data_IF_202633412982
#
_entry.id   IF_202633412982
#
_cell.length_a   1.000
_cell.length_b   1.000
_cell.length_c   1.000
_cell.angle_alpha   90.00
_cell.angle_beta   90.00
_cell.angle_gamma   90.00
#
_symmetry.space_group_name_H-M   'P 1'
#
loop_
_entity.id
_entity.type
_entity.pdbx_description
1 polymer ?
#
# COMPACT_ATOMS: atom_id res chain seq x y z
N UNK A 1 -5.91 -50.70 31.83
CA UNK A 1 -6.59 -49.87 29.90
C UNK A 1 -6.13 -48.58 29.96
N UNK A 2 -5.31 -48.96 29.16
CA UNK A 2 -4.16 -47.24 28.74
C UNK A 2 -5.04 -46.62 27.24
N UNK A 3 -5.34 -45.11 27.80
CA UNK A 3 -6.08 -44.22 26.52
C UNK A 3 -4.96 -43.69 25.74
N UNK A 4 -4.71 -44.56 24.45
CA UNK A 4 -3.96 -43.76 23.78
C UNK A 4 -4.26 -42.52 23.17
N UNK A 5 -3.66 -41.30 23.34
CA UNK A 5 -3.56 -40.31 23.17
C UNK A 5 -3.17 -40.04 21.30
N UNK A 6 -3.67 -40.12 20.31
CA UNK A 6 -3.28 -39.62 18.77
C UNK A 6 -3.44 -38.43 18.60
N UNK A 7 -1.83 -37.25 19.06
CA UNK A 7 -1.23 -36.49 18.39
C UNK A 7 -1.97 -36.51 17.01
N UNK A 8 -2.71 -35.81 16.62
CA UNK A 8 -3.05 -35.06 15.11
C UNK A 8 -1.90 -34.36 15.07
N UNK A 9 -0.77 -34.46 14.50
CA UNK A 9 0.06 -33.69 13.59
C UNK A 9 -0.56 -33.16 12.64
N UNK A 10 -0.79 -31.92 12.70
CA UNK A 10 -0.97 -30.96 12.02
C UNK A 10 0.41 -30.69 10.94
N UNK A 11 0.45 -30.96 9.71
CA UNK A 11 1.66 -30.64 9.07
C UNK A 11 1.13 -28.76 8.37
N UNK A 12 1.83 -27.93 9.59
CA UNK A 12 1.72 -26.66 8.97
C UNK A 12 2.93 -26.70 7.86
N UNK A 13 2.35 -26.88 6.82
CA UNK A 13 2.74 -25.83 5.48
C UNK A 13 3.77 -24.90 5.26
N UNK A 14 4.66 -24.51 6.36
CA UNK A 14 5.66 -23.07 6.36
C UNK A 14 6.04 -22.67 5.26
N UNK A 15 5.84 -21.85 4.53
CA UNK A 15 6.09 -21.09 3.74
C UNK A 15 7.44 -21.22 3.62
N UNK A 16 8.27 -21.53 2.54
CA UNK A 16 9.77 -21.47 2.01
C UNK A 16 10.63 -20.81 2.70
N UNK A 17 11.56 -20.81 3.96
CA UNK A 17 12.52 -20.02 4.71
C UNK A 17 12.86 -19.11 3.90
N UNK A 18 12.52 -17.19 3.67
CA UNK A 18 13.58 -16.44 3.23
C UNK A 18 15.19 -16.71 3.11
N UNK A 19 15.88 -16.87 1.89
CA UNK A 19 17.14 -16.43 2.28
C UNK A 19 17.65 -15.07 3.37
N UNK A 20 19.24 -15.81 3.68
CA UNK A 20 19.45 -14.16 4.61
C UNK A 20 19.65 -13.29 3.77
N UNK A 21 18.73 -11.85 4.26
CA UNK A 21 19.18 -10.42 3.89
C UNK A 21 20.50 -9.86 4.17
N UNK A 22 21.21 -9.70 2.91
CA UNK A 22 22.72 -8.62 2.66
C UNK A 22 22.22 -7.98 1.75
N UNK A 23 23.10 -6.88 1.63
CA UNK A 23 23.37 -6.27 0.50
C UNK A 23 23.05 -6.75 -0.65
N UNK A 24 24.05 -7.77 -1.25
CA UNK A 24 24.08 -8.48 -2.32
C UNK A 24 22.93 -9.33 -2.57
N UNK A 25 21.97 -9.91 -1.94
CA UNK A 25 20.52 -10.24 -1.81
C UNK A 25 19.66 -8.71 -2.69
N UNK A 26 19.62 -7.79 -1.52
CA UNK A 26 18.92 -6.77 -2.07
C UNK A 26 19.10 -6.12 -3.59
N UNK A 27 21.01 -6.02 -3.64
CA UNK A 27 21.01 -6.07 -4.98
C UNK A 27 20.73 -6.48 -6.19
N UNK A 28 20.60 -8.23 -5.79
CA UNK A 28 19.73 -8.97 -6.42
C UNK A 28 18.59 -8.63 -7.11
N UNK A 29 17.47 -8.05 -6.19
CA UNK A 29 16.54 -7.89 -5.93
C UNK A 29 15.80 -6.81 -6.75
N UNK A 30 17.05 -5.76 -7.21
CA UNK A 30 16.82 -4.56 -7.44
C UNK A 30 17.08 -4.26 -9.12
N UNK A 31 17.19 -5.60 -9.67
CA UNK A 31 17.24 -5.97 -10.86
C UNK A 31 16.12 -6.28 -11.60
N UNK A 32 15.16 -7.04 -10.84
CA UNK A 32 14.23 -8.04 -10.78
C UNK A 32 13.28 -7.21 -10.95
N UNK A 33 12.51 -7.23 -12.23
CA UNK A 33 10.81 -6.93 -11.94
C UNK A 33 9.54 -7.99 -11.92
N UNK A 34 8.65 -8.09 -12.59
CA UNK A 34 7.72 -9.38 -12.24
C UNK A 34 7.72 -9.65 -14.01
N UNK A 35 8.19 -10.95 -14.16
CA UNK A 35 8.59 -11.33 -15.20
C UNK A 35 7.06 -11.79 -15.77
N UNK A 36 5.72 -12.16 -15.33
CA UNK A 36 4.45 -12.71 -16.23
C UNK A 36 3.72 -11.20 -16.30
N UNK A 37 4.04 -10.49 -15.34
CA UNK A 37 3.30 -9.08 -16.05
C UNK A 37 3.81 -7.94 -16.75
N UNK A 38 5.15 -8.12 -16.86
CA UNK A 38 6.39 -7.29 -17.20
C UNK A 38 5.96 -8.19 -18.77
N UNK A 39 6.25 -9.80 -18.97
CA UNK A 39 5.68 -9.69 -20.10
C UNK A 39 4.20 -9.89 -21.19
N UNK A 40 3.34 -10.21 -20.09
CA UNK A 40 2.31 -9.65 -20.86
C UNK A 40 1.85 -8.19 -21.02
N UNK A 41 2.78 -7.18 -20.09
CA UNK A 41 2.54 -5.34 -20.69
C UNK A 41 3.40 -5.04 -22.07
N UNK A 42 4.68 -6.16 -21.97
CA UNK A 42 5.18 -5.35 -23.47
C UNK A 42 4.83 -6.49 -24.31
N UNK A 43 3.99 -7.73 -24.01
CA UNK A 43 3.42 -7.97 -25.86
C UNK A 43 2.02 -7.35 -26.32
N UNK A 44 1.17 -6.85 -25.28
CA UNK A 44 0.00 -5.39 -25.36
C UNK A 44 0.56 -4.41 -25.88
N UNK A 45 1.51 -4.03 -25.07
CA UNK A 45 2.01 -2.58 -26.08
C UNK A 45 2.84 -2.77 -27.46
N UNK A 46 3.42 -4.19 -28.02
CA UNK A 46 4.23 -4.07 -28.83
C UNK A 46 3.29 -4.29 -30.30
N UNK A 47 1.78 -5.25 -29.83
CA UNK A 47 0.57 -5.21 -30.33
C UNK A 47 -0.42 -3.87 -30.69
N UNK A 48 0.16 -2.96 -29.85
CA UNK A 48 -1.36 -1.88 -30.00
C UNK A 48 -2.39 -2.34 -29.01
N UNK A 49 -2.81 -3.28 -28.16
CA UNK A 49 -4.05 -3.74 -27.45
C UNK A 49 -3.92 -3.12 -26.34
N UNK A 50 -3.10 -2.36 -25.72
CA UNK A 50 -3.16 -1.42 -24.47
C UNK A 50 -4.61 -0.55 -24.00
N UNK A 51 -4.79 -0.06 -25.05
CA UNK A 51 -6.29 0.56 -25.05
C UNK A 51 -7.53 -0.43 -25.11
N UNK A 52 -7.71 -1.88 -25.77
CA UNK A 52 -8.42 -2.71 -25.24
C UNK A 52 -8.66 -3.02 -23.90
N UNK A 53 -7.02 -3.16 -23.48
CA UNK A 53 -7.14 -3.49 -21.59
C UNK A 53 -7.70 -2.63 -21.15
N UNK A 54 -7.36 -1.34 -21.43
CA UNK A 54 -7.82 -0.49 -20.15
C UNK A 54 -9.43 -0.36 -20.29
N UNK A 55 -9.93 0.00 -21.26
CA UNK A 55 -11.29 -0.58 -21.55
C UNK A 55 -12.10 -1.49 -20.98
N UNK A 56 -11.62 -2.54 -20.79
CA UNK A 56 -11.74 -3.76 -19.60
C UNK A 56 -12.10 -3.71 -18.52
N UNK A 57 -10.50 -3.50 -17.79
CA UNK A 57 -10.24 -3.09 -16.61
C UNK A 57 -11.26 -2.08 -16.00
N UNK A 58 -11.89 -1.21 -16.83
CA UNK A 58 -13.07 -0.35 -16.54
C UNK A 58 -14.38 -1.40 -16.06
N UNK A 59 -14.23 -2.33 -16.76
CA UNK A 59 -15.93 -3.22 -16.14
C UNK A 59 -15.45 -4.45 -15.69
N UNK A 60 -14.00 -5.22 -15.72
CA UNK A 60 -13.94 -6.37 -14.42
C UNK A 60 -13.89 -6.01 -13.78
N UNK A 61 -14.24 -5.67 -12.41
CA UNK A 61 -14.61 -5.25 -10.96
C UNK A 61 -14.57 -6.23 -10.04
N UNK A 62 -15.01 -7.54 -10.22
CA UNK A 62 -15.45 -8.68 -9.29
C UNK A 62 -14.66 -9.82 -9.93
N UNK A 63 -14.44 -10.75 -8.69
CA UNK A 63 -14.20 -11.92 -8.98
C UNK A 63 -15.31 -12.91 -9.59
N UNK A 64 -15.07 -13.62 -10.41
CA UNK A 64 -15.99 -14.28 -11.46
C UNK A 64 -17.04 -13.54 -12.38
N UNK A 65 -16.43 -12.35 -12.91
CA UNK A 65 -16.79 -11.40 -13.89
C UNK A 65 -16.14 -12.40 -14.84
N UNK A 66 -17.22 -12.61 -16.30
CA UNK A 66 -16.52 -13.30 -17.46
C UNK A 66 -15.88 -11.97 -18.04
N UNK A 67 -14.54 -12.68 -18.48
CA UNK A 67 -13.43 -12.07 -19.25
C UNK A 67 -14.24 -11.83 -20.92
N UNK A 68 -14.14 -10.65 -21.13
CA UNK A 68 -14.83 -10.37 -22.14
C UNK A 68 -14.08 -11.15 -23.91
N UNK A 69 -14.98 -11.49 -24.16
CA UNK A 69 -14.16 -12.16 -25.36
C UNK A 69 -13.79 -11.53 -26.41
N UNK A 70 -13.16 -10.06 -26.40
CA UNK A 70 -12.57 -9.42 -27.40
C UNK A 70 -11.43 -9.47 -26.49
N UNK A 71 -11.24 -10.29 -25.00
CA UNK A 71 -9.98 -9.72 -24.53
C UNK A 71 -8.73 -10.22 -25.16
N UNK A 72 -7.63 -9.35 -25.65
CA UNK A 72 -6.19 -9.97 -25.91
C UNK A 72 -5.75 -11.22 -25.49
N UNK A 73 -5.17 -12.09 -26.31
CA UNK A 73 -4.71 -13.28 -25.40
C UNK A 73 -3.84 -13.04 -24.34
N UNK A 74 -2.70 -12.50 -24.74
CA UNK A 74 -1.93 -12.26 -23.34
C UNK A 74 -2.18 -11.42 -22.34
N UNK A 75 -3.62 -10.35 -22.12
CA UNK A 75 -4.47 -10.30 -21.09
C UNK A 75 -5.36 -11.64 -20.31
N UNK A 76 -5.66 -12.53 -21.14
CA UNK A 76 -6.22 -13.61 -20.84
C UNK A 76 -5.61 -14.52 -20.08
N UNK A 77 -4.41 -14.72 -20.48
CA UNK A 77 -3.66 -15.75 -19.90
C UNK A 77 -2.95 -15.16 -18.93
N UNK A 78 -2.69 -13.98 -18.63
CA UNK A 78 -2.13 -13.16 -17.25
C UNK A 78 -3.53 -13.44 -16.36
N UNK A 79 -4.91 -12.88 -16.87
CA UNK A 79 -5.85 -13.06 -15.55
C UNK A 79 -6.50 -14.26 -15.57
N UNK A 80 -6.63 -15.46 -16.05
CA UNK A 80 -5.92 -16.97 -15.83
C UNK A 80 -5.17 -17.08 -15.06
N UNK A 81 -3.79 -16.55 -15.33
CA UNK A 81 -2.81 -17.13 -13.85
C UNK A 81 -2.84 -16.94 -12.99
N UNK A 82 -3.60 -15.41 -12.73
CA UNK A 82 -3.71 -14.81 -11.23
C UNK A 82 -4.81 -14.84 -10.96
N UNK A 83 -5.76 -15.61 -11.51
CA UNK A 83 -7.09 -15.87 -10.50
C UNK A 83 -7.68 -15.89 -9.56
N UNK A 84 -6.57 -16.83 -9.09
CA UNK A 84 -6.49 -17.42 -7.69
C UNK A 84 -5.38 -17.04 -6.28
N UNK A 85 -5.94 -17.17 -5.71
CA UNK A 85 -5.28 -16.98 -4.34
C UNK A 85 -3.60 -18.25 -4.15
N UNK A 86 -2.76 -17.55 -4.01
CA UNK A 86 -1.93 -18.77 -3.17
C UNK A 86 -2.52 -19.93 -2.47
N UNK A 87 -2.05 -21.30 -2.75
CA UNK A 87 -2.30 -22.33 -2.01
C UNK A 87 -1.86 -22.77 -0.52
N UNK A 88 -1.34 -21.80 -0.20
CA UNK A 88 -0.84 -21.98 1.11
C UNK A 88 -1.41 -20.99 2.07
N UNK A 89 -2.67 -20.48 1.60
CA UNK A 89 -3.42 -19.43 2.57
C UNK A 89 -4.22 -20.08 3.45
N UNK A 90 -3.87 -19.19 4.47
CA UNK A 90 -4.87 -19.71 5.53
C UNK A 90 -6.15 -19.46 6.17
N UNK A 91 -6.67 -19.46 5.60
CA UNK A 91 -8.30 -18.41 5.60
C UNK A 91 -8.72 -18.22 7.27
N UNK A 92 -7.82 -19.08 8.33
CA UNK A 92 -8.86 -18.64 9.33
C UNK A 92 -7.78 -17.67 10.72
N UNK A 93 -6.48 -17.52 9.75
CA UNK A 93 -5.44 -16.16 9.74
C UNK A 93 -5.92 -15.26 9.02
N UNK A 94 -6.29 -15.58 7.73
CA UNK A 94 -7.03 -14.07 6.69
C UNK A 94 -8.25 -13.29 7.84
N UNK A 95 -8.97 -14.38 8.44
CA UNK A 95 -10.22 -13.59 8.96
C UNK A 95 -9.88 -12.84 10.80
N UNK A 96 -9.08 -13.73 11.18
CA UNK A 96 -7.78 -13.12 12.11
C UNK A 96 -7.78 -11.50 11.99
N UNK A 97 -6.83 -11.62 10.81
CA UNK A 97 -6.22 -10.54 9.76
C UNK A 97 -7.52 -9.51 9.70
N UNK A 98 -8.76 -9.94 9.12
CA UNK A 98 -9.44 -8.91 9.22
C UNK A 98 -10.41 -8.28 10.18
N UNK A 99 -10.72 -9.29 11.46
CA UNK A 99 -10.84 -8.88 12.12
C UNK A 99 -10.09 -7.88 13.02
N UNK A 100 -8.78 -8.24 13.22
CA UNK A 100 -8.01 -6.90 13.68
C UNK A 100 -8.13 -5.62 12.88
N UNK A 101 -7.78 -5.86 11.83
CA UNK A 101 -7.76 -5.02 10.81
C UNK A 101 -9.85 -3.85 10.99
N UNK A 102 -10.68 -4.45 11.18
CA UNK A 102 -12.04 -3.81 11.82
C UNK A 102 -11.80 -3.06 13.30
N UNK A 103 -11.34 -3.84 13.82
CA UNK A 103 -10.90 -3.23 15.42
C UNK A 103 -9.88 -2.31 15.06
N UNK A 104 -9.15 -2.09 14.37
CA UNK A 104 -7.84 -0.75 14.88
C UNK A 104 -7.86 -0.27 13.10
N UNK A 105 -8.95 -0.05 12.36
CA UNK A 105 -9.10 0.14 11.07
C UNK A 105 -8.66 1.74 11.50
N UNK A 106 -9.03 3.04 12.32
CA UNK A 106 -8.33 4.03 12.34
C UNK A 106 -7.04 4.17 12.61
N UNK A 107 -6.88 2.98 13.32
CA UNK A 107 -5.55 3.77 14.07
C UNK A 107 -3.99 2.91 12.53
N UNK A 108 -4.29 2.12 11.64
CA UNK A 108 -3.77 1.31 10.98
C UNK A 108 -4.12 2.26 9.52
N UNK A 109 -5.31 3.27 9.57
CA UNK A 109 -5.26 4.25 8.65
C UNK A 109 -4.36 4.83 9.12
N UNK A 110 -4.28 5.69 9.92
CA UNK A 110 -3.24 6.97 10.82
C UNK A 110 -1.74 6.22 10.57
N UNK A 111 -1.44 4.90 10.66
CA UNK A 111 -0.17 4.22 10.52
C UNK A 111 0.20 4.54 8.73
N UNK A 112 -0.98 4.51 7.92
CA UNK A 112 -0.35 4.18 6.61
C UNK A 112 -0.34 5.85 6.24
N UNK A 113 -1.20 6.24 6.94
CA UNK A 113 -0.96 7.90 6.06
C UNK A 113 -0.15 8.51 6.72
N UNK A 114 0.37 8.63 8.16
CA UNK A 114 1.09 9.23 8.30
C UNK A 114 2.39 8.82 8.90
N UNK A 115 2.93 7.55 8.39
CA UNK A 115 4.23 7.19 8.73
C UNK A 115 4.55 6.28 7.10
N UNK A 116 3.75 5.34 6.90
CA UNK A 116 4.39 4.76 5.90
C UNK A 116 4.49 5.27 4.46
N UNK A 117 3.64 6.26 4.02
CA UNK A 117 3.49 7.38 3.01
C UNK A 117 4.71 8.40 3.08
N UNK A 118 4.85 8.80 4.26
CA UNK A 118 6.54 9.60 4.60
C UNK A 118 7.70 8.92 4.55
N UNK A 119 7.66 7.81 4.99
CA UNK A 119 8.42 7.21 4.86
C UNK A 119 9.14 6.40 3.26
N UNK A 120 7.94 6.46 2.27
CA UNK A 120 7.79 6.08 1.31
C UNK A 120 8.42 6.88 0.37
N UNK A 121 8.25 8.51 0.70
CA UNK A 121 8.39 9.66 0.00
C UNK A 121 10.45 9.90 0.41
N UNK A 122 10.58 9.32 1.70
CA UNK A 122 12.04 10.04 1.90
C UNK A 122 13.04 8.59 1.53
N UNK A 123 12.24 7.85 0.81
CA UNK A 123 12.65 6.59 -0.06
C UNK A 123 13.66 7.89 -1.39
N UNK A 124 14.50 8.36 -2.25
CA UNK A 124 14.40 9.09 -3.52
C UNK A 124 13.83 8.54 -4.62
N UNK A 125 14.50 7.18 -4.48
CA UNK A 125 14.30 6.47 -6.13
C UNK A 125 12.85 5.96 -6.02
N UNK A 126 11.85 6.10 -5.29
CA UNK A 126 10.41 6.05 -4.77
C UNK A 126 9.66 7.07 -4.87
N UNK A 127 10.26 8.27 -4.56
CA UNK A 127 9.94 9.29 -4.59
C UNK A 127 10.21 10.45 -6.37
N UNK A 128 11.09 9.54 -6.80
CA UNK A 128 11.25 10.28 -8.27
C UNK A 128 10.19 9.11 -8.96
N UNK A 129 10.00 7.95 -8.70
CA UNK A 129 9.27 7.14 -9.44
C UNK A 129 7.93 7.60 -9.32
N UNK A 130 7.16 8.03 -8.17
CA UNK A 130 5.94 9.03 -7.91
C UNK A 130 5.72 9.94 -8.34
N UNK A 131 6.95 11.00 -8.80
CA UNK A 131 6.87 12.19 -9.50
C UNK A 131 6.97 11.74 -10.77
N UNK A 132 7.41 10.80 -11.22
CA UNK A 132 7.61 10.22 -13.01
C UNK A 132 6.27 10.51 -13.88
N UNK A 133 5.22 10.61 -13.24
CA UNK A 133 4.17 11.18 -14.33
C UNK A 133 3.23 11.57 -13.43
N UNK A 134 2.23 12.54 -14.22
CA UNK A 134 1.26 13.59 -13.42
C UNK A 134 0.31 12.94 -12.42
N UNK A 135 -0.77 11.56 -13.05
CA UNK A 135 -1.50 10.78 -12.49
C UNK A 135 -0.40 10.30 -11.11
N UNK A 136 0.26 9.87 -11.07
CA UNK A 136 1.37 9.08 -9.78
C UNK A 136 1.37 10.10 -8.96
N UNK A 137 2.02 11.52 -9.30
CA UNK A 137 1.99 12.80 -8.57
C UNK A 137 0.89 13.45 -7.59
N UNK A 138 -0.63 12.98 -7.95
CA UNK A 138 -1.50 13.31 -7.42
C UNK A 138 -1.81 12.45 -6.02
N UNK A 139 -1.27 12.85 -4.84
CA UNK A 139 -1.46 12.13 -3.51
C UNK A 139 -3.20 11.53 -3.20
N UNK A 140 -4.28 12.26 -3.85
CA UNK A 140 -5.37 12.10 -3.24
C UNK A 140 -5.86 11.04 -4.27
N UNK A 141 -5.30 10.47 -5.73
CA UNK A 141 -6.06 9.70 -6.27
C UNK A 141 -5.44 8.63 -5.55
N UNK A 142 -4.04 8.63 -5.31
CA UNK A 142 -3.11 7.09 -5.11
C UNK A 142 -3.74 6.99 -3.58
N UNK A 143 -3.72 7.86 -2.50
CA UNK A 143 -4.41 7.37 -1.22
C UNK A 143 -5.87 7.16 -1.32
N UNK A 144 -6.53 7.26 -2.01
CA UNK A 144 -7.99 6.50 -2.54
C UNK A 144 -7.23 5.27 -2.90
N UNK A 145 -7.21 5.22 -3.83
CA UNK A 145 -6.77 3.47 -4.27
C UNK A 145 -5.99 2.66 -3.34
N UNK A 146 -5.07 2.93 -2.76
CA UNK A 146 -4.65 2.15 -1.85
C UNK A 146 -5.82 1.78 -0.31
N UNK A 147 -6.20 3.09 0.05
CA UNK A 147 -7.40 2.72 1.14
C UNK A 147 -8.65 2.05 0.45
N UNK A 148 -8.61 2.22 -0.69
CA UNK A 148 -9.50 1.08 -1.59
C UNK A 148 -9.36 0.00 -1.88
N UNK A 149 -8.06 -0.35 -2.14
CA UNK A 149 -7.36 -1.64 -2.07
C UNK A 149 -7.32 -2.49 -0.67
N UNK A 150 -6.85 -1.60 0.29
CA UNK A 150 -6.87 -2.06 1.75
C UNK A 150 -8.49 -2.32 2.01
N UNK A 151 -9.20 -1.78 1.73
CA UNK A 151 -10.80 -1.87 2.15
C UNK A 151 -11.26 -3.19 1.17
N UNK A 152 -10.43 -3.70 0.16
CA UNK A 152 -11.25 -4.69 -0.63
C UNK A 152 -10.54 -6.33 -0.42
N UNK A 153 -9.44 -6.08 0.29
CA UNK A 153 -8.43 -6.92 1.13
C UNK A 153 -9.27 -7.68 2.53
N UNK A 154 -9.80 -6.63 3.26
CA UNK A 154 -10.15 -6.68 4.56
C UNK A 154 -11.69 -7.04 4.35
N UNK A 155 -12.30 -6.98 3.50
CA UNK A 155 -13.45 -7.58 3.56
C UNK A 155 -13.79 -8.94 3.48
N UNK A 156 -15.22 -9.71 4.18
CA UNK A 156 -15.12 -10.85 4.44
C UNK A 156 -15.09 -12.16 3.37
N UNK A 157 -16.01 -10.85 1.73
CA UNK A 157 -16.15 -11.49 0.28
C UNK A 157 -14.68 -11.38 -0.62
N UNK A 158 -13.77 -11.07 -0.22
CA UNK A 158 -12.32 -10.43 -0.71
C UNK A 158 -11.95 -11.17 -1.51
N UNK A 159 -12.12 -12.66 -1.65
CA UNK A 159 -11.69 -14.42 -2.01
C UNK A 159 -12.85 -14.83 -2.65
N UNK A 160 -13.51 -14.70 -2.55
CA UNK A 160 -15.22 -15.52 -3.15
C UNK A 160 -15.43 -14.73 -4.17
N UNK A 161 -16.13 -15.52 -5.04
CA UNK A 161 -16.92 -14.90 -5.87
C UNK A 161 -17.92 -13.76 -5.74
N UNK A 162 -17.69 -12.20 -6.79
CA UNK A 162 -18.21 -11.27 -6.81
C UNK A 162 -17.59 -10.37 -5.66
N UNK A 163 -16.21 -11.02 -5.25
CA UNK A 163 -15.55 -9.92 -4.32
C UNK A 163 -14.63 -9.18 -5.53
N UNK A 164 -13.97 -8.13 -4.53
CA UNK A 164 -13.12 -7.34 -5.42
C UNK A 164 -11.46 -7.54 -5.44
N UNK A 165 -10.91 -8.23 -4.07
CA UNK A 165 -9.31 -7.85 -3.93
C UNK A 165 -8.77 -8.56 -5.33
N UNK A 166 -9.45 -9.30 -5.57
CA UNK A 166 -8.51 -10.10 -6.83
C UNK A 166 -8.05 -9.39 -7.77
N UNK A 167 -9.19 -8.92 -8.39
CA UNK A 167 -9.26 -8.40 -9.83
C UNK A 167 -8.92 -6.68 -9.40
N UNK A 168 -8.82 -6.27 -8.47
CA UNK A 168 -7.51 -5.09 -7.78
C UNK A 168 -6.32 -5.19 -7.71
N UNK A 169 -6.05 -6.39 -7.69
CA UNK A 169 -4.38 -6.91 -7.28
C UNK A 169 -3.87 -7.38 -8.52
N UNK A 170 -5.04 -8.00 -9.58
CA UNK A 170 -4.76 -7.90 -10.80
C UNK A 170 -4.27 -6.72 -11.12
N UNK A 171 -5.00 -5.32 -11.95
CA UNK A 171 -4.86 -4.15 -11.86
C UNK A 171 -3.83 -3.61 -11.57
N UNK A 172 -3.25 -3.55 -10.14
CA UNK A 172 -2.23 -2.90 -9.53
C UNK A 172 -1.14 -3.72 -10.59
N UNK A 173 -1.25 -4.83 -10.48
CA UNK A 173 0.35 -5.70 -10.97
C UNK A 173 0.40 -5.48 -12.22
N UNK A 174 -0.24 -5.19 -12.98
CA UNK A 174 -0.57 -4.65 -14.71
C UNK A 174 0.08 -3.29 -14.77
N UNK A 175 -0.47 -2.00 -13.68
CA UNK A 175 -0.11 -1.09 -13.69
C UNK A 175 1.56 -0.60 -13.25
N UNK A 176 2.15 -1.46 -12.06
CA UNK A 176 3.55 -1.74 -11.80
C UNK A 176 3.99 -2.01 -13.42
N UNK A 177 3.90 -3.17 -14.03
CA UNK A 177 4.59 -3.52 -14.87
C UNK A 177 4.51 -2.44 -15.84
N UNK A 178 3.44 -1.82 -16.32
CA UNK A 178 3.07 -0.88 -17.47
C UNK A 178 4.41 0.47 -16.95
N UNK A 179 4.29 0.93 -15.62
CA UNK A 179 4.87 1.97 -14.79
C UNK A 179 6.73 1.15 -15.15
N UNK A 180 7.45 0.39 -14.95
CA UNK A 180 8.40 0.04 -15.10
C UNK A 180 8.49 0.20 -17.14
N UNK A 181 7.62 -0.40 -17.46
CA UNK A 181 8.44 -0.66 -19.14
C UNK A 181 8.36 0.79 -19.66
N UNK A 182 7.21 1.80 -19.61
CA UNK A 182 7.41 2.99 -19.83
C UNK A 182 8.67 3.61 -19.46
N UNK A 183 9.35 3.50 -18.32
CA UNK A 183 10.38 4.38 -17.75
C UNK A 183 11.69 3.79 -18.32
N UNK A 184 11.32 2.31 -18.38
CA UNK A 184 13.01 1.72 -19.11
C UNK A 184 12.99 2.10 -20.09
N UNK A 185 12.12 2.75 -20.90
CA UNK A 185 11.75 2.52 -22.63
C UNK A 185 12.04 3.83 -22.61
N UNK A 186 11.76 5.34 -21.86
CA UNK A 186 11.55 6.66 -21.93
C UNK A 186 13.03 7.32 -21.67
N UNK A 187 13.68 6.99 -21.13
CA UNK A 187 15.40 7.31 -21.05
C UNK A 187 14.73 8.41 -19.85
N UNK A 188 14.00 8.53 -19.27
CA UNK A 188 13.73 9.29 -17.86
C UNK A 188 13.95 8.81 -17.01
N UNK A 189 14.54 7.22 -16.94
CA UNK A 189 14.83 6.78 -15.86
C UNK A 189 16.43 6.54 -15.79
N UNK A 190 17.02 6.21 -14.67
CA UNK A 190 18.54 6.40 -14.99
C UNK A 190 18.68 4.89 -13.93
N UNK A 191 18.56 4.39 -14.93
CA UNK A 191 18.80 2.41 -13.99
C UNK A 191 19.88 2.52 -13.46
N UNK A 192 21.24 2.91 -13.68
CA UNK A 192 22.89 3.05 -13.23
C UNK A 192 22.29 3.39 -12.19
N UNK A 193 21.32 4.42 -11.73
CA UNK A 193 21.45 5.12 -10.31
C UNK A 193 20.32 4.48 -9.13
N UNK A 194 18.68 4.61 -10.09
CA UNK A 194 17.98 3.81 -9.64
C UNK A 194 17.67 2.22 -9.66
N UNK A 195 18.29 1.34 -9.72
CA UNK A 195 17.77 0.11 -10.35
C UNK A 195 16.89 -0.27 -11.46
N UNK A 196 15.99 -0.77 -11.03
CA UNK A 196 14.85 -1.97 -12.38
C UNK A 196 13.90 -0.88 -11.18
N UNK A 197 12.78 0.23 -12.02
CA UNK A 197 11.69 0.66 -11.51
C UNK A 197 10.69 0.11 -10.90
N UNK A 198 9.87 0.32 -9.72
CA UNK A 198 9.05 -0.91 -8.84
C UNK A 198 10.15 -2.47 -9.58
N UNK A 199 11.10 -2.48 -8.41
CA UNK A 199 11.86 -3.66 -8.38
C UNK A 199 11.25 -4.45 -7.29
N UNK A 200 11.74 -5.55 -7.23
CA UNK A 200 11.55 -6.82 -6.50
C UNK A 200 12.01 -6.30 -4.90
N UNK A 201 13.23 -5.69 -4.87
CA UNK A 201 13.26 -5.29 -3.67
C UNK A 201 13.01 -3.81 -2.94
N UNK A 202 12.16 -2.98 -4.24
CA UNK A 202 10.94 -2.00 -3.54
C UNK A 202 9.78 -2.65 -3.07
N UNK A 203 9.49 -3.93 -3.83
CA UNK A 203 7.96 -4.15 -3.66
C UNK A 203 8.37 -5.05 -2.04
N UNK A 204 9.10 -5.56 -1.87
CA UNK A 204 9.12 -6.20 -0.43
C UNK A 204 9.20 -5.77 0.13
N UNK A 205 10.08 -4.26 0.35
CA UNK A 205 10.15 -3.12 0.91
C UNK A 205 8.89 -2.24 1.11
N UNK A 206 7.98 -2.46 0.13
CA UNK A 206 6.79 -1.72 0.18
C UNK A 206 5.88 -2.34 1.20
N UNK A 207 5.58 -4.02 1.20
CA UNK A 207 5.34 -4.76 1.89
C UNK A 207 5.82 -4.18 3.47
N UNK A 208 6.97 -4.72 3.64
CA UNK A 208 7.51 -3.90 4.91
C UNK A 208 6.64 -2.54 5.69
N UNK A 209 6.86 -1.44 4.60
CA UNK A 209 6.66 -0.30 4.97
C UNK A 209 4.60 -0.19 5.25
N UNK A 210 4.26 -1.01 4.49
CA UNK A 210 2.42 -0.95 4.50
C UNK A 210 2.19 -2.56 5.77
N UNK A 211 3.64 -3.34 6.48
CA UNK A 211 2.59 -4.42 7.51
C UNK A 211 3.50 -3.94 8.50
N UNK A 212 4.66 -4.16 9.30
CA UNK A 212 5.57 -4.03 10.29
C UNK A 212 5.57 -2.21 10.61
N UNK A 213 5.81 -1.13 9.79
CA UNK A 213 6.08 0.08 10.11
C UNK A 213 4.77 0.61 10.37
N UNK A 214 3.42 0.19 9.92
CA UNK A 214 2.55 0.60 10.41
C UNK A 214 2.34 0.06 12.19
N UNK A 215 2.37 -1.30 12.27
CA UNK A 215 2.33 -1.94 13.36
C UNK A 215 3.20 -1.41 14.38
N UNK A 216 4.21 -0.44 14.06
CA UNK A 216 5.35 0.04 14.80
C UNK A 216 4.70 1.60 15.25
N UNK A 217 3.84 2.06 14.09
CA UNK A 217 3.35 3.43 14.24
C UNK A 217 2.17 3.09 15.38
N UNK A 218 1.30 2.09 15.45
CA UNK A 218 0.29 1.75 15.89
C UNK A 218 0.88 1.75 17.49
N UNK A 219 2.19 1.27 17.94
CA UNK A 219 2.60 0.61 19.00
C UNK A 219 3.30 2.41 19.30
N UNK A 220 3.63 3.25 18.70
CA UNK A 220 3.81 4.12 18.99
C UNK A 220 3.06 5.65 19.72
N UNK A 221 1.74 5.17 18.86
CA UNK A 221 0.73 6.03 19.25
C UNK A 221 -0.19 5.10 20.85
N UNK A 222 0.75 3.88 21.59
CA UNK A 222 -0.29 3.52 22.31
C UNK A 222 -1.05 2.24 22.12
N UNK A 223 -1.02 2.07 20.94
CA UNK A 223 -2.38 1.25 20.53
C UNK A 223 -1.94 -0.63 21.35
N UNK A 224 -2.56 -0.48 22.13
CA UNK A 224 -2.71 -2.24 22.96
C UNK A 224 -3.09 -3.18 21.60
N UNK A 225 -1.85 -4.27 20.70
CA UNK A 225 -2.44 -5.09 20.04
C UNK A 225 -2.58 -6.27 20.77
N UNK A 226 -2.40 -7.40 20.39
CA UNK A 226 -2.38 -8.77 20.87
C UNK A 226 -1.48 -9.44 19.57
N UNK A 227 -0.32 -10.21 19.96
CA UNK A 227 0.78 -10.52 19.25
C UNK A 227 0.23 -11.64 18.01
N UNK A 228 -0.81 -12.32 18.22
CA UNK A 228 -1.70 -12.92 16.95
C UNK A 228 -2.34 -12.00 15.84
N UNK A 229 -2.93 -10.98 16.71
CA UNK A 229 -3.52 -9.79 15.93
C UNK A 229 -2.59 -9.30 14.64
N UNK A 230 -1.32 -8.94 15.16
CA UNK A 230 -0.38 -8.01 14.57
C UNK A 230 0.64 -9.52 13.90
N UNK A 231 0.61 -10.78 14.10
CA UNK A 231 1.01 -11.55 13.20
C UNK A 231 0.04 -11.87 11.66
N UNK A 232 -1.52 -12.16 12.28
CA UNK A 232 -2.58 -12.14 11.63
C UNK A 232 -2.31 -11.11 10.54
N UNK A 233 -2.16 -9.50 10.78
CA UNK A 233 -2.37 -8.36 9.97
C UNK A 233 -1.15 -8.56 8.95
N UNK A 234 0.16 -8.71 9.62
CA UNK A 234 1.32 -9.04 8.79
C UNK A 234 1.56 -10.11 7.51
N UNK A 235 0.46 -11.50 8.22
CA UNK A 235 0.24 -12.49 7.41
C UNK A 235 -0.78 -12.10 6.41
N UNK A 236 -1.66 -11.65 6.34
CA UNK A 236 -2.28 -10.49 5.16
C UNK A 236 -1.47 -10.21 4.68
N UNK A 237 -0.71 -9.26 4.55
CA UNK A 237 -0.02 -8.90 3.38
C UNK A 237 1.15 -9.59 2.96
N UNK A 238 1.71 -10.26 3.71
CA UNK A 238 2.37 -11.50 2.75
C UNK A 238 1.34 -12.42 2.09
N UNK A 239 0.00 -12.40 1.89
CA UNK A 239 -0.48 -12.63 0.54
C UNK A 239 -0.88 -11.49 -0.63
N UNK A 240 -0.98 -10.32 0.27
CA UNK A 240 -0.85 -9.15 -1.14
C UNK A 240 0.66 -9.11 -1.73
N UNK A 241 1.59 -9.85 -1.26
CA UNK A 241 2.80 -9.32 -1.55
C UNK A 241 2.96 -10.28 -3.01
N UNK A 242 2.62 -11.81 -2.36
CA UNK A 242 2.20 -13.07 -3.45
C UNK A 242 1.37 -12.61 -4.65
N UNK A 243 0.38 -11.92 -4.45
CA UNK A 243 -0.96 -11.18 -5.60
C UNK A 243 -0.93 -10.09 -6.14
N UNK A 244 0.38 -9.72 -5.77
CA UNK A 244 1.15 -8.47 -6.70
C UNK A 244 2.49 -8.48 -7.32
N UNK A 245 3.09 -10.26 -7.23
CA UNK A 245 3.97 -10.57 -8.01
C UNK A 245 5.25 -10.52 -7.15
N UNK A 246 5.39 -10.26 -5.84
CA UNK A 246 6.76 -10.61 -5.36
C UNK A 246 7.27 -11.40 -5.33
N UNK A 247 8.38 -11.68 -5.47
CA UNK A 247 9.84 -13.03 -5.30
C UNK A 247 8.87 -13.65 -3.83
N UNK A 248 8.25 -14.93 -3.29
CA UNK A 248 7.97 -14.88 -2.09
C UNK A 248 8.99 -15.79 -1.69
N UNK A 249 10.04 -16.16 -2.51
CA UNK A 249 11.46 -16.65 -1.81
C UNK A 249 12.31 -15.44 -1.10
N UNK A 250 12.09 -14.46 -1.60
CA UNK A 250 12.55 -13.06 -0.65
C UNK A 250 11.75 -12.56 0.06
N UNK A 251 10.71 -12.83 0.40
CA UNK A 251 9.12 -12.04 1.09
C UNK A 251 9.44 -12.38 2.52
N UNK A 252 9.61 -11.54 3.48
CA UNK A 252 9.91 -12.13 5.15
C UNK A 252 8.77 -13.22 5.45
N UNK A 253 8.89 -14.27 6.24
CA UNK A 253 7.98 -14.99 7.10
C UNK A 253 7.69 -14.89 8.03
N UNK A 254 8.27 -14.18 8.86
CA UNK A 254 7.91 -13.79 10.40
C UNK A 254 8.23 -12.15 10.19
N UNK A 255 7.50 -11.66 11.59
CA UNK A 255 7.63 -10.51 12.02
C UNK A 255 9.25 -9.91 12.27
N UNK A 256 10.09 -10.79 12.95
CA UNK A 256 11.43 -10.62 12.93
C UNK A 256 12.16 -10.03 11.77
N UNK A 257 11.87 -11.54 10.46
CA UNK A 257 12.76 -10.97 9.53
C UNK A 257 11.87 -9.89 8.79
N UNK A 258 11.04 -9.85 8.71
CA UNK A 258 10.15 -8.12 7.99
C UNK A 258 11.30 -7.05 8.53
N UNK A 259 11.81 -7.26 9.86
CA UNK A 259 12.58 -6.10 10.32
C UNK A 259 13.50 -5.96 10.44
N UNK A 260 14.78 -7.25 9.80
CA UNK A 260 15.89 -7.23 9.63
C UNK A 260 15.73 -7.17 8.19
N UNK A 261 15.12 -7.29 7.23
CA UNK A 261 14.60 -7.15 5.56
C UNK A 261 14.15 -5.35 5.55
N UNK A 262 13.63 -4.78 6.30
CA UNK A 262 13.26 -3.33 6.28
C UNK A 262 14.20 -2.40 6.80
N UNK A 263 14.55 -2.62 7.92
CA UNK A 263 16.12 -2.28 8.40
C UNK A 263 17.41 -1.67 7.17
N UNK A 264 17.48 -3.09 6.31
CA UNK A 264 18.56 -3.00 5.66
C UNK A 264 18.06 -2.20 4.58
N UNK A 265 16.86 -2.67 4.14
CA UNK A 265 16.22 -1.69 2.75
C UNK A 265 16.23 0.02 3.44
N UNK A 266 15.93 0.11 4.24
CA UNK A 266 15.40 1.47 4.67
C UNK A 266 17.14 2.56 4.86
N UNK A 267 17.87 1.54 5.76
CA UNK A 267 19.34 2.04 5.72
C UNK A 267 20.13 2.60 4.10
N UNK A 268 19.89 1.44 3.46
CA UNK A 268 20.36 2.11 1.89
C UNK A 268 19.58 3.07 1.64
N UNK A 269 18.54 3.15 1.54
CA UNK A 269 17.16 3.52 0.39
C UNK A 269 17.10 4.96 1.12
N UNK A 270 16.66 5.36 2.62
CA UNK A 270 16.32 6.62 2.80
C UNK A 270 17.46 8.08 2.58
N UNK A 271 17.24 9.09 2.36
CA UNK A 271 17.56 10.52 1.86
C UNK A 271 16.58 11.49 1.68
N UNK A 272 17.21 12.50 1.28
CA UNK A 272 17.04 13.79 0.81
C UNK A 272 16.55 13.95 -0.38
N UNK A 273 15.19 13.83 -0.81
CA UNK A 273 15.09 14.64 -2.21
C UNK A 273 14.42 15.46 -2.54
N UNK A 274 14.24 16.60 -3.51
CA UNK A 274 13.36 17.05 -4.09
C UNK A 274 11.53 17.40 -4.25
N UNK A 275 11.80 15.92 -4.94
CA UNK A 275 10.93 15.14 -4.85
C UNK A 275 9.92 14.34 -3.56
N UNK A 276 10.81 14.16 -2.42
CA UNK A 276 9.98 13.57 -1.43
C UNK A 276 9.51 14.72 -0.75
N UNK A 277 10.55 15.61 -0.59
CA UNK A 277 9.80 17.08 -0.36
C UNK A 277 8.37 17.67 -0.67
N UNK A 278 8.44 17.60 -1.86
CA UNK A 278 6.94 18.14 -2.69
C UNK A 278 5.59 17.52 -2.60
N UNK A 279 6.54 15.58 -2.93
CA UNK A 279 5.23 14.83 -2.53
C UNK A 279 4.55 14.85 -0.95
N UNK A 280 4.89 15.20 0.24
CA UNK A 280 4.81 15.15 1.28
C UNK A 280 4.39 16.65 2.06
N UNK A 281 4.53 17.75 1.09
CA UNK A 281 4.11 18.74 0.80
C UNK A 281 2.35 18.60 0.92
N UNK A 282 2.20 18.17 -0.55
CA UNK A 282 1.09 17.49 -1.42
C UNK A 282 0.21 16.78 -0.27
N UNK A 283 0.93 15.55 0.62
CA UNK A 283 -0.16 15.10 1.10
C UNK A 283 -0.57 15.58 2.35
N UNK A 284 0.07 16.63 2.93
CA UNK A 284 0.39 16.92 4.50
C UNK A 284 -0.92 18.10 3.63
N UNK A 285 -1.38 18.74 2.96
CA UNK A 285 -2.21 19.41 2.29
C UNK A 285 -3.89 18.51 2.00
N UNK A 286 -3.49 17.73 1.21
CA UNK A 286 -4.23 17.17 1.09
C UNK A 286 -5.24 16.38 2.73
N UNK A 287 -4.52 16.38 3.53
CA UNK A 287 -5.16 15.93 4.79
C UNK A 287 -5.32 17.02 5.45
N UNK A 288 -4.93 18.42 5.61
CA UNK A 288 -5.54 19.50 5.94
C UNK A 288 -7.06 20.40 5.54
N UNK A 289 -6.81 19.57 4.09
CA UNK A 289 -7.79 19.93 3.70
C UNK A 289 -9.21 19.32 3.71
N UNK A 290 -8.73 17.94 4.00
CA UNK A 290 -10.06 16.94 4.76
C UNK A 290 -10.50 16.82 6.13
N UNK A 291 -9.71 17.50 6.93
CA UNK A 291 -9.53 17.83 8.47
C UNK A 291 -10.59 18.73 8.27
N UNK A 292 -12.07 19.15 8.88
CA UNK A 292 -12.59 20.12 9.19
C UNK A 292 -12.16 21.21 10.03
N UNK A 293 -11.62 22.55 9.02
CA UNK A 293 -11.28 23.54 10.01
C UNK A 293 -9.48 23.90 10.08
N UNK A 294 -9.01 24.99 10.32
CA UNK A 294 -7.73 25.31 10.42
C UNK A 294 -7.09 25.19 11.46
N UNK A 295 -7.86 24.64 12.74
CA UNK A 295 -6.87 24.86 14.01
C UNK A 295 -6.44 23.48 14.18
N UNK A 296 -6.96 21.95 13.47
CA UNK A 296 -6.14 21.29 13.77
C UNK A 296 -5.02 20.72 12.70
N UNK A 297 -5.02 21.70 11.76
CA UNK A 297 -4.23 21.82 10.45
C UNK A 297 -2.65 21.35 10.75
N UNK A 298 -1.97 22.11 12.08
CA UNK A 298 -0.70 22.01 12.59
C UNK A 298 -0.87 20.22 13.09
N UNK A 299 -1.70 19.37 13.32
CA UNK A 299 -1.37 18.07 13.52
C UNK A 299 -1.17 17.40 13.26
N UNK A 300 -1.02 17.88 11.38
CA UNK A 300 -1.36 16.68 10.79
C UNK A 300 0.25 16.99 10.25
N UNK A 301 1.41 17.64 10.21
CA UNK A 301 2.71 17.48 10.16
C UNK A 301 3.13 17.10 11.57
N UNK A 302 2.75 17.51 12.77
CA UNK A 302 3.12 17.03 14.10
C UNK A 302 2.99 15.52 14.15
N UNK A 303 1.79 15.03 13.87
CA UNK A 303 1.79 13.69 13.88
C UNK A 303 3.12 12.81 13.27
N UNK A 304 2.53 13.09 11.96
CA UNK A 304 4.10 13.08 10.82
C UNK A 304 5.69 13.01 11.10
N UNK A 305 5.70 13.77 12.04
CA UNK A 305 7.21 14.05 13.06
C UNK A 305 7.27 12.95 13.69
N UNK A 306 5.49 12.65 14.76
CA UNK A 306 6.20 11.82 16.04
C UNK A 306 6.03 10.39 15.28
N UNK A 307 5.66 10.17 14.16
CA UNK A 307 5.57 8.96 13.68
C UNK A 307 7.02 8.47 12.83
N UNK A 308 7.71 9.58 11.87
CA UNK A 308 8.93 9.05 11.37
C UNK A 308 9.99 9.43 11.97
N UNK A 309 10.04 10.36 13.18
CA UNK A 309 10.96 11.47 14.01
C UNK A 309 11.23 12.01 12.98
N UNK A 310 12.43 12.62 13.73
CA UNK A 310 13.33 13.74 13.48
C UNK A 310 13.94 13.97 12.14
N UNK A 311 14.78 12.95 11.96
CA UNK A 311 16.05 13.01 10.66
C UNK A 311 14.91 12.99 9.26
N UNK A 312 13.87 11.96 9.17
CA UNK A 312 12.87 11.44 8.11
C UNK A 312 11.98 13.01 7.76
N UNK A 313 11.75 13.42 9.26
CA UNK A 313 11.09 14.79 9.03
C UNK A 313 11.84 15.96 8.72
N UNK A 314 12.95 15.75 9.08
CA UNK A 314 14.05 16.65 8.27
C UNK A 314 14.30 16.83 6.74
N UNK A 315 14.70 15.45 6.10
CA UNK A 315 15.01 15.50 4.80
C UNK A 315 13.52 15.54 3.83
N UNK A 316 12.51 15.56 4.37
CA UNK A 316 11.15 15.63 3.97
C UNK A 316 10.68 17.57 4.36
N UNK A 317 11.45 18.02 4.81
CA UNK A 317 11.27 19.29 5.30
C UNK A 317 9.64 19.78 5.88
N UNK A 318 9.35 18.63 7.32
CA UNK A 318 7.94 18.27 7.84
C UNK A 318 8.47 20.01 8.69
N UNK A 319 7.13 20.71 8.62
CA UNK A 319 7.04 21.61 9.54
C UNK A 319 6.88 21.55 10.65
N UNK A 320 7.98 22.31 11.74
CA UNK A 320 7.78 22.06 13.54
C UNK A 320 6.61 23.12 13.83
N UNK A 321 6.15 22.65 14.69
CA UNK A 321 5.45 23.62 15.51
C UNK A 321 4.79 23.10 17.03
N UNK A 322 4.33 24.08 17.93
CA UNK A 322 3.79 23.52 19.08
C UNK A 322 3.09 22.29 19.47
N UNK A 323 2.10 22.03 18.27
CA UNK A 323 1.89 20.85 18.50
C UNK A 323 2.33 19.52 18.49
N UNK A 324 3.73 19.99 17.93
CA UNK A 324 4.74 18.39 18.12
C UNK A 324 4.96 17.81 19.77
N UNK A 325 4.34 18.97 20.63
CA UNK A 325 4.57 18.64 21.96
C UNK A 325 3.80 17.27 22.42
N UNK A 326 2.28 17.88 21.75
CA UNK A 326 0.44 17.18 21.50
C UNK A 326 1.04 15.89 21.42
N UNK A 327 1.54 16.09 20.20
CA UNK A 327 1.60 14.94 19.50
C UNK A 327 2.16 13.69 20.42
N UNK A 328 3.74 13.85 20.63
CA UNK A 328 4.23 13.31 22.14
C UNK A 328 3.21 12.77 22.70
N UNK A 329 2.11 13.54 23.55
CA UNK A 329 1.38 12.99 24.69
C UNK A 329 0.13 12.03 24.38
N UNK A 330 -0.19 12.07 23.17
CA UNK A 330 -1.17 11.50 22.32
C UNK A 330 -1.27 10.04 22.71
N UNK A 331 -0.17 9.29 22.83
CA UNK A 331 0.00 7.87 23.55
C UNK A 331 -0.74 7.65 24.90
N UNK A 332 -0.51 9.12 26.41
CA UNK A 332 -0.92 9.14 27.28
C UNK A 332 -2.13 9.06 27.09
N UNK A 333 -2.55 10.09 25.95
CA UNK A 333 -3.79 10.30 26.43
C UNK A 333 -5.14 9.25 25.45
N UNK A 334 -4.23 8.64 24.83
CA UNK A 334 -5.11 7.34 24.33
C UNK A 334 -5.09 6.14 25.21
N UNK A 335 -3.77 6.25 25.79
CA UNK A 335 -4.18 5.31 27.23
C UNK A 335 -4.96 5.26 28.37
N UNK A 336 -5.06 6.61 28.75
CA UNK A 336 -6.14 7.22 29.73
C UNK A 336 -7.90 6.54 28.70
N UNK A 337 -7.78 7.13 28.05
CA UNK A 337 -9.29 6.72 27.32
C UNK A 337 -9.55 5.38 27.15
N UNK A 338 -8.34 4.11 26.86
CA UNK A 338 -8.41 2.55 26.97
C UNK A 338 -8.86 2.62 28.80
N UNK A 339 -8.22 2.92 29.73
CA UNK A 339 -8.66 3.03 30.72
C UNK A 339 -9.94 3.22 31.34
N UNK A 340 -10.58 4.38 30.00
CA UNK A 340 -11.98 4.72 30.27
C UNK A 340 -12.94 3.64 29.68
N UNK A 341 -12.01 3.26 28.54
CA UNK A 341 -13.12 2.40 27.75
C UNK A 341 -13.54 1.26 28.50
N UNK A 342 -12.90 0.48 29.65
CA UNK A 342 -12.77 -0.78 30.42
C UNK A 342 -13.81 -0.42 31.50
N UNK A 343 -14.40 0.62 31.26
CA UNK A 343 -15.60 1.30 32.31
C UNK A 343 -16.91 1.05 31.96
N UNK A 344 -17.24 0.30 30.75
CA UNK A 344 -18.37 0.65 30.24
C UNK A 344 -19.04 0.50 28.88
N UNK A 345 -19.60 -0.11 28.47
CA UNK A 345 -19.92 -0.53 26.95
C UNK A 345 -20.63 0.33 26.18
N UNK A 346 -20.77 1.69 26.80
CA UNK A 346 -21.08 2.82 25.31
C UNK A 346 -20.08 3.71 25.65
N UNK A 347 -18.91 3.43 26.16
CA UNK A 347 -18.08 4.37 25.94
C UNK A 347 -17.40 3.91 24.47
N UNK A 348 -17.56 2.30 24.96
CA UNK A 348 -16.72 1.24 23.75
C UNK A 348 -17.56 1.50 22.47
N UNK A 349 -18.72 1.44 22.23
CA UNK A 349 -19.87 1.94 21.47
C UNK A 349 -19.35 3.03 20.82
N UNK A 350 -19.51 4.21 21.82
CA UNK A 350 -19.09 5.30 20.98
C UNK A 350 -17.67 5.78 20.13
N UNK A 351 -16.96 5.08 20.51
CA UNK A 351 -15.29 5.49 20.21
C UNK A 351 -15.51 4.50 19.21
N UNK A 352 -15.89 3.26 18.98
CA UNK A 352 -15.99 2.62 17.45
C UNK A 352 -16.42 2.92 16.79
N UNK A 353 -17.72 3.61 17.39
CA UNK A 353 -18.33 4.42 16.19
C UNK A 353 -18.04 5.97 15.66
N UNK A 354 -17.21 6.66 16.16
CA UNK A 354 -16.28 7.55 16.26
C UNK A 354 -15.18 7.22 15.24
N UNK A 355 -14.65 6.26 15.62
CA UNK A 355 -13.45 5.45 14.88
C UNK A 355 -13.91 5.08 13.25
N UNK A 356 -15.07 4.36 13.40
CA UNK A 356 -15.38 3.66 11.92
C UNK A 356 -16.03 5.13 10.85
N UNK A 357 -17.01 6.11 11.57
CA UNK A 357 -17.00 6.97 11.27
C UNK A 357 -16.05 8.41 10.75
N UNK A 358 -14.73 8.14 11.38
CA UNK A 358 -13.84 9.12 10.38
C UNK A 358 -13.12 8.37 9.38
N UNK A 359 -13.09 6.92 9.44
CA UNK A 359 -12.20 6.12 8.25
C UNK A 359 -13.07 6.35 7.18
N UNK A 360 -14.33 5.74 7.33
CA UNK A 360 -15.23 5.64 6.56
C UNK A 360 -15.55 7.73 5.67
N UNK A 361 -15.27 8.55 6.55
CA UNK A 361 -15.22 10.18 6.34
C UNK A 361 -14.19 9.96 5.47
N UNK A 362 -12.94 9.73 5.60
CA UNK A 362 -11.60 10.07 5.15
C UNK A 362 -11.71 9.50 3.69
N UNK A 363 -12.27 8.28 3.44
CA UNK A 363 -12.12 7.45 2.20
C UNK A 363 -13.17 8.08 1.50
N UNK A 364 -14.29 8.58 1.80
CA UNK A 364 -15.40 9.15 1.05
C UNK A 364 -14.96 10.59 0.55
N UNK A 365 -14.10 11.42 1.21
CA UNK A 365 -14.03 12.89 1.31
C UNK A 365 -12.85 12.22 0.12
N UNK A 366 -11.73 11.71 0.19
CA UNK A 366 -10.93 11.34 -0.93
C UNK A 366 -11.32 11.02 -2.13
N UNK A 367 -12.31 9.98 -1.79
CA UNK A 367 -12.87 9.09 -3.18
C UNK A 367 -14.09 10.33 -3.62
N UNK A 368 -14.70 11.50 -3.26
CA UNK A 368 -15.89 11.90 -3.17
C UNK A 368 -16.94 10.96 -3.83
N UNK A 369 -16.95 9.93 -3.01
CA UNK A 369 -18.44 9.04 -3.25
C UNK A 369 -18.13 8.30 -4.14
N UNK A 370 -16.58 8.87 -5.25
CA UNK A 370 -16.75 7.61 -6.98
C UNK A 370 -15.49 6.21 -6.39
N UNK A 371 -15.73 5.37 -6.91
CA UNK A 371 -15.54 4.65 -6.97
C UNK A 371 -13.96 4.78 -8.05
N UNK A 372 -12.83 4.29 -7.16
CA UNK A 372 -11.75 4.22 -7.94
C UNK A 372 -11.13 3.24 -9.10
N UNK A 373 -11.16 3.36 -9.84
CA UNK A 373 -10.38 2.15 -11.31
C UNK A 373 -8.86 2.26 -11.53
N UNK A 374 -8.51 0.90 -11.34
CA UNK A 374 -7.09 1.17 -11.23
C UNK A 374 -6.89 0.75 -13.26
N UNK A 375 -6.41 1.96 -13.51
CA UNK A 375 -6.19 1.89 -15.73
C UNK A 375 -4.66 2.73 -15.78
N UNK A 376 -4.38 1.61 -16.84
CA UNK A 376 -2.77 2.19 -16.83
C UNK A 376 -2.92 3.73 -17.33
N UNK A 377 -2.11 4.69 -17.20
CA UNK A 377 -2.26 5.84 -16.98
C UNK A 377 -2.33 6.69 -18.46
N UNK A 378 -2.91 7.66 -19.33
CA UNK A 378 -2.80 7.95 -20.33
C UNK A 378 -1.21 7.68 -21.02
N UNK A 379 -0.73 8.47 -20.03
CA UNK A 379 0.56 9.40 -19.77
C UNK A 379 1.54 8.03 -20.24
N UNK A 380 1.06 6.45 -19.83
CA UNK A 380 1.65 5.80 -20.19
C UNK A 380 1.91 4.67 -21.37
N UNK A 381 0.61 5.25 -22.09
CA UNK A 381 0.17 4.73 -23.41
C UNK A 381 1.27 4.89 -24.68
N UNK A 382 2.07 4.02 -25.22
CA UNK A 382 2.81 4.45 -26.42
C UNK A 382 2.67 5.79 -27.59
N UNK A 383 1.50 5.29 -27.57
CA UNK A 383 0.67 6.30 -28.43
C UNK A 383 0.44 7.82 -28.20
N UNK A 384 0.71 8.54 -26.82
CA UNK A 384 0.88 9.82 -26.82
C UNK A 384 2.39 10.24 -26.38
N UNK A 385 3.21 9.58 -27.34
CA UNK A 385 4.63 10.31 -27.16
C UNK A 385 4.95 11.23 -26.18
N UNK A 386 5.99 10.94 -25.38
CA UNK A 386 6.48 11.50 -24.26
C UNK A 386 6.88 13.05 -24.34
N UNK A 387 5.38 13.30 -24.27
CA UNK A 387 5.83 14.95 -23.37
C UNK A 387 6.17 15.09 -22.17
N UNK A 388 7.38 15.59 -22.06
CA UNK A 388 7.55 16.42 -20.52
C UNK A 388 6.31 16.73 -19.80
N UNK A 389 6.28 16.48 -18.50
CA UNK A 389 5.39 16.83 -17.91
C UNK A 389 5.28 18.91 -17.59
N UNK A 390 4.09 19.15 -18.49
CA UNK A 390 3.73 20.67 -17.86
C UNK A 390 3.74 21.16 -16.93
N UNK A 391 5.12 21.80 -16.49
CA UNK A 391 4.91 22.53 -15.04
C UNK A 391 3.59 23.54 -15.37
N UNK A 392 1.92 23.25 -14.86
CA UNK A 392 1.06 24.22 -15.04
C UNK A 392 0.40 24.25 -14.19
N UNK A 393 0.04 24.95 -13.76
CA UNK A 393 -0.76 25.45 -12.34
C UNK A 393 -2.03 24.28 -13.08
N UNK A 394 -2.67 23.74 -11.57
CA UNK A 394 -3.66 23.08 -11.84
C UNK A 394 -5.16 23.55 -11.63
N UNK A 395 -5.73 23.28 -12.73
CA UNK A 395 -7.34 24.06 -12.70
C UNK A 395 -8.47 23.03 -12.38
N UNK A 396 -9.29 23.58 -11.20
CA UNK A 396 -10.06 22.39 -11.01
C UNK A 396 -11.33 22.31 -11.89
N UNK A 397 -11.13 21.19 -12.87
CA UNK A 397 -12.64 21.01 -13.48
C UNK A 397 -13.60 21.60 -13.13
N UNK A 398 -14.38 22.62 -13.90
CA UNK A 398 -15.90 22.78 -13.64
C UNK A 398 -16.50 22.22 -13.11
N UNK A 399 -17.32 22.06 -11.77
CA UNK A 399 -18.42 21.59 -11.65
C UNK A 399 -19.74 21.12 -12.73
N UNK A 400 -19.55 19.82 -12.74
CA UNK A 400 -20.56 20.02 -13.72
C UNK A 400 -22.15 19.82 -13.13
N UNK A 401 -23.26 20.90 -13.83
CA UNK A 401 -24.30 21.02 -13.33
C UNK A 401 -25.22 20.04 -13.17
#
# INVERSE_FOLDING_TARGET
>A
MTRGTTVVNATQTTPPRPARYDEAALDVLATRGDPLADATVATLIERGEVGDLNTLMRFFSTSGDKLPERLPAAAAGYFEATAMPPDWVDWEVMERARLFFTDNAAHINTGLAFAAMPVTYAVPRLARLLSSTHSLAYPSRRMAGTGQFVTYLMRSDSFEEGGKFIPAAQKVRLLHAAVRHHLRGGGHWDVARDGTPICQEDMIGGFGMFSLLVLDAMHRLGVHMTEEGAEAYFYAWRVVAAMLGCDMSAVPGTLPECRAYLDLYLRRGLGPSPEGVELTTRLTRLYEDVVPGTLFDPMVPATIRYLVGDTISGWLEVPRSPWDAAARAVPVFLGLLETIEDSGPLAEWALDKAGSALAGFELSSLTRGRVMHHAIPEELRPEYGMKAPRTGRWIPPAPVH
#
